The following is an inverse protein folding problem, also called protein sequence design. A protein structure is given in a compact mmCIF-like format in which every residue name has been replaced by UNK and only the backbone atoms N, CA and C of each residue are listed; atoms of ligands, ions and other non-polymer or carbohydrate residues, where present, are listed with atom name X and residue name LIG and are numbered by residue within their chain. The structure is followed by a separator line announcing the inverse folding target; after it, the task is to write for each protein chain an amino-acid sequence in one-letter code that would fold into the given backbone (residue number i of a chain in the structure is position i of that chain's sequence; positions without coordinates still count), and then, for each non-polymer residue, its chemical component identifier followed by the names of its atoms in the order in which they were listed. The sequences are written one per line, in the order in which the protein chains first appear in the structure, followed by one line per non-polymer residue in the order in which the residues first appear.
data_IF_232617804038
#
_entry.id   IF_232617804038
#
_cell.length_a   1.000
_cell.length_b   1.000
_cell.length_c   1.000
_cell.angle_alpha   90.00
_cell.angle_beta   90.00
_cell.angle_gamma   90.00
#
_symmetry.space_group_name_H-M   'P 1'
#
loop_
_entity.id
_entity.type
_entity.pdbx_description
1 polymer ?
#
# COMPACT_ATOMS: atom_id res chain seq x y z
N UNK A 1 -0.99 -8.98 -9.12
CA UNK A 1 -2.37 -10.26 -9.39
C UNK A 1 -2.23 -10.62 -7.55
N UNK A 2 -3.74 -10.21 -7.56
CA UNK A 2 -3.54 -11.18 -5.51
C UNK A 2 -4.15 -12.84 -6.25
N UNK A 3 -3.33 -13.66 -5.07
CA UNK A 3 -3.49 -15.17 -4.64
C UNK A 3 -3.34 -15.70 -5.89
N UNK A 4 -2.03 -14.93 -7.26
CA UNK A 4 -1.70 -16.16 -8.14
C UNK A 4 -0.54 -15.54 -8.06
N UNK A 5 0.86 -16.23 -9.06
CA UNK A 5 1.96 -15.81 -9.39
C UNK A 5 2.07 -14.47 -10.17
N UNK A 6 2.91 -14.06 -9.55
CA UNK A 6 3.28 -12.25 -10.13
C UNK A 6 5.04 -12.97 -10.61
N UNK A 7 5.66 -11.71 -10.99
CA UNK A 7 7.15 -11.68 -11.56
C UNK A 7 7.41 -10.62 -11.61
N UNK A 8 8.95 -10.78 -11.65
CA UNK A 8 9.91 -9.82 -11.49
C UNK A 8 10.42 -9.89 -12.58
N UNK A 9 10.81 -8.46 -13.59
CA UNK A 9 11.70 -8.23 -14.75
C UNK A 9 13.13 -7.55 -14.99
N UNK A 10 13.79 -7.52 -14.92
CA UNK A 10 15.19 -7.34 -15.11
C UNK A 10 15.37 -6.67 -16.68
N UNK A 11 16.21 -5.08 -16.53
CA UNK A 11 16.25 -4.70 -17.26
C UNK A 11 14.90 -3.94 -18.35
N UNK A 12 14.37 -4.45 -18.20
CA UNK A 12 12.92 -3.44 -18.85
C UNK A 12 11.91 -3.77 -18.11
N UNK A 13 10.50 -2.40 -18.98
CA UNK A 13 9.38 -2.74 -18.30
C UNK A 13 8.31 -3.40 -18.91
N UNK A 14 7.69 -4.41 -18.25
CA UNK A 14 7.06 -5.26 -19.54
C UNK A 14 5.68 -4.33 -19.80
N UNK A 15 4.75 -4.65 -21.11
CA UNK A 15 4.17 -3.95 -22.11
C UNK A 15 3.08 -3.59 -21.89
N UNK A 16 2.52 -4.42 -20.37
CA UNK A 16 1.57 -4.26 -19.33
C UNK A 16 1.35 -3.31 -18.37
N UNK A 17 2.22 -2.32 -18.33
CA UNK A 17 2.68 -1.27 -17.28
C UNK A 17 2.28 -0.44 -18.31
N UNK A 18 1.45 -0.12 -18.64
CA UNK A 18 0.77 1.40 -19.18
C UNK A 18 0.65 2.49 -18.19
N UNK A 19 0.86 3.52 -18.62
CA UNK A 19 0.72 4.69 -18.16
C UNK A 19 1.27 5.34 -16.90
N UNK A 20 2.86 4.69 -16.87
CA UNK A 20 3.30 4.89 -15.70
C UNK A 20 3.83 6.21 -15.25
N UNK A 21 3.08 6.23 -13.94
CA UNK A 21 3.60 7.78 -12.95
C UNK A 21 4.71 7.81 -12.23
N UNK A 22 5.57 9.00 -12.64
CA UNK A 22 6.89 8.58 -11.83
C UNK A 22 6.56 9.74 -10.81
N UNK A 23 7.50 9.22 -9.75
CA UNK A 23 7.89 10.29 -8.88
C UNK A 23 9.27 9.87 -8.19
N UNK A 24 10.62 11.01 -7.62
CA UNK A 24 11.76 11.30 -7.40
C UNK A 24 11.74 10.10 -5.97
N UNK A 25 12.71 9.36 -6.10
CA UNK A 25 13.31 8.80 -5.13
C UNK A 25 14.10 9.40 -4.14
N UNK A 26 13.81 9.53 -2.65
CA UNK A 26 14.58 9.41 -1.73
C UNK A 26 15.30 8.44 -1.41
N UNK A 27 16.81 8.23 -1.74
CA UNK A 27 17.82 6.97 -1.21
C UNK A 27 18.46 7.31 -0.39
N UNK A 28 17.96 8.16 0.85
CA UNK A 28 19.23 9.12 1.74
C UNK A 28 19.08 8.44 3.05
N UNK A 29 18.54 7.02 3.00
CA UNK A 29 18.66 5.96 4.25
C UNK A 29 18.45 4.19 3.52
N UNK A 30 18.62 4.65 2.02
CA UNK A 30 18.89 3.40 1.32
C UNK A 30 18.22 2.81 1.19
N UNK A 31 17.06 3.35 1.22
CA UNK A 31 15.38 2.72 0.86
C UNK A 31 15.21 2.83 -0.74
N UNK A 32 14.25 2.79 -1.01
CA UNK A 32 13.25 3.10 -2.56
C UNK A 32 11.92 3.72 -2.07
N UNK A 33 12.76 5.71 -0.99
CA UNK A 33 11.62 6.18 -0.08
C UNK A 33 11.40 7.06 -1.70
N UNK A 34 9.87 7.70 -1.05
CA UNK A 34 8.90 8.41 -2.13
C UNK A 34 8.10 9.59 -1.15
N UNK A 35 7.92 10.13 -1.52
CA UNK A 35 6.76 11.32 -1.21
C UNK A 35 5.73 11.21 -1.62
N UNK A 36 3.94 11.26 -1.17
CA UNK A 36 2.95 10.50 -2.06
C UNK A 36 1.93 11.56 -0.93
N UNK A 37 0.75 11.66 -1.11
CA UNK A 37 -0.47 12.15 -0.29
C UNK A 37 -1.48 10.41 -0.41
N UNK A 38 -2.15 10.51 0.94
CA UNK A 38 -3.28 9.14 0.91
C UNK A 38 -4.12 9.70 2.03
N UNK A 39 -5.45 9.84 1.51
CA UNK A 39 -6.42 10.34 1.91
C UNK A 39 -6.97 12.00 1.88
N UNK A 40 -5.42 12.29 1.02
CA UNK A 40 -5.34 13.81 1.60
C UNK A 40 -4.11 14.15 2.73
N UNK A 41 -3.83 13.35 3.06
CA UNK A 41 -2.57 13.73 4.03
C UNK A 41 -1.26 12.92 3.42
N UNK A 42 -0.19 14.04 3.60
CA UNK A 42 0.92 14.12 2.97
C UNK A 42 1.75 12.74 3.78
N UNK A 43 2.31 11.74 3.18
CA UNK A 43 3.10 10.64 3.44
C UNK A 43 4.44 10.45 2.78
N UNK A 44 4.95 10.62 3.64
CA UNK A 44 7.14 9.82 3.44
C UNK A 44 6.97 8.50 3.50
N UNK A 45 7.39 7.34 2.58
CA UNK A 45 7.59 6.09 3.02
C UNK A 45 8.29 5.42 2.18
N UNK A 46 8.26 4.18 1.54
CA UNK A 46 9.19 3.26 1.10
C UNK A 46 8.34 2.00 0.56
N UNK A 47 8.72 1.96 -0.82
CA UNK A 47 8.31 0.80 -1.44
C UNK A 47 9.35 -0.22 -1.33
N UNK A 48 8.59 -1.38 -0.20
CA UNK A 48 9.04 -2.83 0.28
C UNK A 48 8.20 -3.99 0.01
N UNK A 49 8.92 -4.87 -0.87
CA UNK A 49 8.38 -5.97 -0.92
C UNK A 49 8.46 -7.28 -0.14
N UNK A 50 9.86 -7.05 0.83
CA UNK A 50 9.81 -7.81 2.08
C UNK A 50 8.85 -7.78 2.99
N UNK A 51 7.71 -6.49 2.86
CA UNK A 51 6.74 -6.52 3.97
C UNK A 51 5.57 -6.48 3.45
N UNK A 52 4.68 -7.54 4.15
CA UNK A 52 3.17 -7.53 3.34
C UNK A 52 1.93 -7.02 3.20
N UNK A 53 2.71 -5.73 4.56
CA UNK A 53 1.06 -4.77 5.03
C UNK A 53 1.20 -3.46 4.58
N UNK A 54 0.11 -2.66 4.35
CA UNK A 54 0.42 -1.34 4.29
C UNK A 54 0.36 -0.68 5.47
N UNK A 55 1.69 -0.16 5.67
CA UNK A 55 1.95 0.34 7.25
C UNK A 55 2.09 2.21 6.86
N UNK A 56 0.97 2.66 7.41
CA UNK A 56 1.17 4.27 7.54
C UNK A 56 0.83 4.49 8.69
N UNK A 57 0.55 6.50 8.73
CA UNK A 57 0.71 6.63 10.13
C UNK A 57 -1.07 6.73 10.76
N UNK A 58 -1.05 6.37 12.15
CA UNK A 58 -2.30 5.96 13.03
C UNK A 58 -3.69 6.80 12.64
N UNK A 59 -3.50 7.91 12.36
CA UNK A 59 -4.38 9.29 11.52
C UNK A 59 -4.94 8.37 10.45
N UNK A 60 -4.22 8.23 9.63
CA UNK A 60 -4.94 7.62 8.57
C UNK A 60 -5.27 6.49 8.49
N UNK A 61 -4.96 5.71 8.94
CA UNK A 61 -5.46 4.07 9.51
C UNK A 61 -6.65 4.23 10.33
N UNK A 62 -7.05 4.74 11.17
CA UNK A 62 -7.93 5.31 11.45
C UNK A 62 -8.99 5.86 11.09
N UNK A 63 -8.84 6.89 10.47
CA UNK A 63 -9.88 7.82 9.41
C UNK A 63 -10.34 6.43 8.00
N UNK A 64 -9.31 5.86 7.89
CA UNK A 64 -10.05 4.59 7.19
C UNK A 64 -10.54 3.86 7.37
N UNK A 65 -10.37 3.55 8.98
CA UNK A 65 -11.32 1.92 9.02
C UNK A 65 -12.67 2.91 9.99
N UNK A 66 -12.34 4.12 10.10
CA UNK A 66 -14.15 4.95 10.78
C UNK A 66 -15.23 4.55 9.47
N UNK A 67 -14.51 4.15 8.50
CA UNK A 67 -15.78 3.95 7.24
C UNK A 67 -16.16 2.61 7.36
N UNK A 68 -15.45 1.44 8.01
CA UNK A 68 -16.10 -0.03 8.11
C UNK A 68 -16.61 0.02 9.07
N UNK A 69 -18.04 0.04 9.22
CA UNK A 69 -19.01 -0.74 10.40
C UNK A 69 -18.17 -2.02 11.35
N UNK A 70 -18.23 -1.63 12.03
CA UNK A 70 -17.48 -2.46 13.18
C UNK A 70 -16.26 -3.03 13.75
N UNK A 71 -15.07 -2.18 12.38
CA UNK A 71 -13.71 -2.31 12.22
C UNK A 71 -13.93 -1.48 13.61
N UNK A 72 -12.54 -2.39 14.09
CA UNK A 72 -11.95 -2.11 15.11
C UNK A 72 -10.11 -2.05 15.44
N UNK A 73 -9.49 -1.83 16.16
CA UNK A 73 -8.36 -2.32 16.56
C UNK A 73 -8.03 -2.91 17.75
N UNK A 74 -7.93 -4.35 17.23
CA UNK A 74 -7.74 -5.20 18.41
C UNK A 74 -6.40 -5.56 19.01
N UNK A 75 -5.92 -5.39 20.21
CA UNK A 75 -4.37 -5.84 20.83
C UNK A 75 -4.34 -7.00 21.06
N UNK A 76 -5.49 -8.11 21.02
CA UNK A 76 -4.97 -9.32 20.91
C UNK A 76 -4.54 -9.94 19.87
N UNK A 77 -5.14 -9.35 18.67
CA UNK A 77 -4.78 -9.63 17.25
C UNK A 77 -3.88 -9.14 16.44
N UNK A 78 -3.34 -7.99 17.41
CA UNK A 78 -2.42 -7.06 17.16
C UNK A 78 -2.87 -5.99 15.85
N UNK A 79 -4.17 -5.70 15.82
CA UNK A 79 -4.02 -4.69 14.39
C UNK A 79 -5.51 -4.86 14.25
N UNK A 80 -5.88 -3.60 13.23
CA UNK A 80 -7.27 -3.48 13.24
C UNK A 80 -7.93 -4.48 12.58
N UNK A 81 -9.31 -5.02 12.69
CA UNK A 81 -9.80 -6.30 12.47
C UNK A 81 -11.60 -5.25 12.25
N UNK A 82 -12.31 -6.43 11.64
CA UNK A 82 -13.25 -6.22 11.10
C UNK A 82 -14.39 -7.25 10.87
N UNK A 83 -15.46 -7.10 10.21
CA UNK A 83 -16.59 -8.24 10.25
C UNK A 83 -16.35 -8.63 8.67
N UNK A 84 -16.04 -9.84 8.53
CA UNK A 84 -15.32 -9.86 7.14
C UNK A 84 -16.60 -10.29 6.23
N UNK A 85 -17.73 -10.08 6.27
CA UNK A 85 -19.27 -9.41 5.72
C UNK A 85 -18.76 -8.18 5.20
N UNK A 86 -18.38 -7.29 5.97
CA UNK A 86 -17.96 -5.79 5.89
C UNK A 86 -17.73 -5.59 4.34
N UNK A 87 -17.73 -4.12 3.78
CA UNK A 87 -17.38 -3.81 1.98
C UNK A 87 -16.13 -2.73 2.54
N UNK A 88 -15.08 -3.06 1.91
CA UNK A 88 -14.20 -2.13 2.64
C UNK A 88 -13.91 -1.05 1.21
N UNK A 89 -13.86 0.10 1.75
CA UNK A 89 -13.83 1.16 0.66
C UNK A 89 -12.07 1.06 -0.08
N UNK A 90 -11.74 1.36 -1.44
CA UNK A 90 -10.72 1.28 -1.90
C UNK A 90 -9.79 2.61 -1.22
N UNK A 91 -8.65 2.51 -0.88
CA UNK A 91 -7.37 3.48 -0.83
C UNK A 91 -6.64 3.96 -2.13
N UNK A 92 -6.81 5.02 -2.13
CA UNK A 92 -5.66 5.72 -3.05
C UNK A 92 -4.84 6.28 -2.55
N UNK A 93 -3.48 6.56 -3.55
CA UNK A 93 -2.24 7.15 -3.10
C UNK A 93 -1.56 7.97 -4.28
N UNK A 94 -1.29 9.35 -4.04
CA UNK A 94 -0.97 9.90 -5.22
C UNK A 94 0.54 9.67 -5.94
N UNK A 95 0.66 9.62 -7.37
CA UNK A 95 2.21 9.82 -7.51
C UNK A 95 2.27 10.37 -8.96
N UNK A 96 3.33 11.27 -8.45
CA UNK A 96 3.57 12.18 -9.77
C UNK A 96 2.41 12.94 -9.72
N UNK A 97 1.61 13.37 -10.66
CA UNK A 97 0.45 13.87 -11.09
C UNK A 97 -1.03 13.00 -11.46
N UNK A 98 -0.90 12.19 -11.04
CA UNK A 98 -1.69 10.87 -11.05
C UNK A 98 -2.04 10.49 -9.65
N UNK A 99 -2.85 8.96 -9.44
CA UNK A 99 -2.96 8.13 -8.64
C UNK A 99 -2.53 6.65 -8.94
N UNK A 100 -2.89 5.72 -8.07
CA UNK A 100 -2.63 4.59 -7.58
C UNK A 100 -3.87 3.88 -7.21
N UNK A 101 -4.61 2.95 -7.41
CA UNK A 101 -5.36 2.73 -6.14
C UNK A 101 -5.48 1.41 -5.80
N UNK A 102 -5.99 1.19 -4.58
CA UNK A 102 -6.18 -0.03 -3.86
C UNK A 102 -7.55 -0.38 -4.03
N UNK A 103 -7.70 -1.65 -4.26
CA UNK A 103 -9.65 -2.24 -4.37
C UNK A 103 -9.55 -2.52 -3.04
N UNK A 104 -10.38 -2.18 -2.21
CA UNK A 104 -11.09 -2.54 -1.30
C UNK A 104 -10.93 -4.22 -0.58
N UNK A 105 -10.98 -5.19 -1.84
CA UNK A 105 -10.54 -6.36 -1.32
C UNK A 105 -8.99 -6.43 -1.23
N UNK A 106 -8.25 -6.09 -1.58
CA UNK A 106 -6.87 -5.87 -1.43
C UNK A 106 -6.43 -5.60 0.05
N UNK A 107 -7.19 -5.09 0.69
CA UNK A 107 -7.27 -4.65 2.22
C UNK A 107 -8.21 -5.52 3.17
N UNK A 108 -8.36 -6.17 2.94
CA UNK A 108 -8.87 -7.93 3.26
C UNK A 108 -7.38 -8.61 3.26
N UNK A 109 -6.33 -9.10 4.41
CA UNK A 109 -4.93 -9.50 4.34
C UNK A 109 -5.75 -10.80 4.62
N UNK A 110 -6.37 -11.13 6.43
CA UNK A 110 -6.25 -12.40 6.52
C UNK A 110 -7.80 -12.94 7.04
N UNK A 111 -8.45 -13.95 6.54
CA UNK A 111 -9.75 -14.40 7.07
C UNK A 111 -9.38 -15.23 8.28
N UNK A 112 -10.16 -15.31 9.83
CA UNK A 112 -10.44 -16.64 10.55
C UNK A 112 -11.90 -16.24 11.02
N UNK A 113 -12.07 -17.14 10.92
CA UNK A 113 -14.09 -17.32 11.14
C UNK A 113 -14.61 -16.51 10.40
N UNK A 114 -15.47 -15.33 11.31
CA UNK A 114 -16.54 -14.28 10.96
C UNK A 114 -15.57 -13.05 11.02
N UNK A 115 -14.12 -13.29 11.63
CA UNK A 115 -13.15 -11.83 11.79
C UNK A 115 -12.44 -11.97 10.62
N UNK A 116 -11.81 -10.83 10.01
CA UNK A 116 -10.76 -10.55 8.71
C UNK A 116 -10.20 -9.43 9.44
N UNK A 117 -8.74 -9.54 9.00
CA UNK A 117 -7.18 -8.82 9.35
C UNK A 117 -6.96 -7.88 8.61
N UNK A 118 -6.93 -6.46 8.92
CA UNK A 118 -6.36 -5.68 8.01
C UNK A 118 -5.60 -5.45 7.05
N UNK A 119 -5.53 -4.75 5.78
CA UNK A 119 -4.09 -5.05 5.20
C UNK A 119 -3.68 -3.57 5.52
N UNK A 120 -4.41 -2.97 5.98
CA UNK A 120 -3.96 -1.60 6.08
C UNK A 120 -3.65 -1.42 7.89
N UNK A 121 -2.75 -1.15 8.18
CA UNK A 121 -2.11 -1.12 9.48
C UNK A 121 -1.32 -0.11 9.89
N UNK A 122 -1.27 0.26 11.27
CA UNK A 122 -0.31 1.24 11.48
C UNK A 122 0.99 0.75 11.74
N UNK A 123 2.07 1.84 11.38
CA UNK A 123 3.41 1.94 11.40
C UNK A 123 4.32 1.91 12.71
N UNK A 124 3.38 1.73 13.96
CA UNK A 124 3.15 2.18 15.24
C UNK A 124 3.86 3.61 15.64
N UNK A 125 3.86 4.66 15.00
CA UNK A 125 4.27 5.80 14.92
C UNK A 125 5.96 6.14 14.67
N UNK A 126 6.69 5.17 14.26
CA UNK A 126 8.05 5.33 13.96
C UNK A 126 8.53 6.03 12.90
N UNK A 127 7.66 6.55 12.36
CA UNK A 127 7.79 7.87 11.08
C UNK A 127 7.93 7.04 9.84
N UNK A 128 8.21 5.85 9.87
CA UNK A 128 8.23 5.19 8.53
C UNK A 128 7.23 4.35 7.61
N UNK A 129 6.31 5.33 6.84
CA UNK A 129 5.63 4.37 5.81
C UNK A 129 6.25 3.38 5.48
N UNK A 130 5.33 2.10 5.24
CA UNK A 130 5.68 1.13 4.32
C UNK A 130 4.59 0.65 3.26
N UNK A 131 5.01 0.97 2.11
CA UNK A 131 4.03 0.29 1.04
C UNK A 131 4.57 -0.67 0.76
N UNK A 132 4.30 -1.95 1.34
CA UNK A 132 4.31 -3.31 1.28
C UNK A 132 3.43 -3.94 0.38
N UNK A 133 3.22 -5.29 0.48
CA UNK A 133 2.39 -5.87 -0.87
C UNK A 133 1.18 -5.96 -1.10
N UNK A 134 0.68 -5.34 0.21
CA UNK A 134 -0.88 -4.52 0.02
C UNK A 134 -1.19 -3.39 -1.20
N UNK A 135 0.15 -2.44 -1.24
CA UNK A 135 0.12 -1.18 -1.95
C UNK A 135 0.79 -2.09 -3.14
N UNK A 136 2.09 -2.54 -3.04
CA UNK A 136 2.83 -3.38 -4.56
C UNK A 136 2.03 -4.23 -5.23
N UNK A 137 1.30 -5.36 -5.04
CA UNK A 137 0.14 -6.04 -5.26
C UNK A 137 -1.21 -5.13 -6.34
N UNK A 138 -1.80 -4.11 -5.99
CA UNK A 138 -2.46 -2.95 -6.34
C UNK A 138 -1.74 -2.60 -8.09
N UNK A 139 -0.22 -2.38 -8.80
CA UNK A 139 0.23 -1.98 -9.04
C UNK A 139 1.47 -2.53 -9.94
N UNK A 140 1.66 -2.22 -11.02
CA UNK A 140 3.38 -2.61 -12.24
C UNK A 140 3.97 -1.87 -11.17
N UNK A 141 5.06 -2.19 -10.78
CA UNK A 141 5.92 -0.68 -9.93
C UNK A 141 7.61 -1.03 -10.72
N UNK A 142 8.10 -0.16 -10.86
CA UNK A 142 9.19 0.25 -11.42
C UNK A 142 10.14 0.90 -10.81
N UNK A 143 11.19 -0.02 -10.43
CA UNK A 143 12.34 0.54 -9.48
C UNK A 143 13.59 0.96 -10.85
N UNK A 144 12.97 2.49 -10.86
CA UNK A 144 14.30 3.05 -11.74
C UNK A 144 15.48 3.72 -11.22
N UNK A 145 16.41 2.61 -11.20
CA UNK A 145 17.75 3.54 -10.51
C UNK A 145 18.57 3.84 -11.23
N UNK A 146 18.80 4.39 -12.64
CA UNK A 146 18.90 4.55 -13.50
C UNK A 146 19.00 6.09 -13.52
N UNK A 147 17.00 6.60 -13.21
CA UNK A 147 16.35 7.91 -13.12
C UNK A 147 16.43 8.00 -11.86
N UNK A 148 17.24 7.37 -10.94
CA UNK A 148 16.33 7.42 -9.80
C UNK A 148 15.24 8.12 -9.15
N UNK A 149 13.86 7.23 -9.72
CA UNK A 149 12.80 7.67 -9.59
C UNK A 149 12.27 6.28 -9.69
N UNK A 150 10.48 6.02 -8.67
CA UNK A 150 10.17 5.52 -8.21
C UNK A 150 8.45 4.98 -9.25
N UNK A 151 7.95 4.48 -10.40
CA UNK A 151 7.16 4.08 -11.35
C UNK A 151 6.25 3.06 -10.61
N UNK A 152 5.03 3.73 -10.92
CA UNK A 152 4.04 2.80 -10.95
C UNK A 152 2.66 3.22 -12.14
N UNK A 153 2.04 1.93 -12.45
CA UNK A 153 0.90 1.73 -12.91
C UNK A 153 -0.05 0.64 -12.38
N UNK A 154 -1.19 1.43 -12.87
CA UNK A 154 -2.37 1.03 -12.82
C UNK A 154 -2.80 -0.76 -13.38
N UNK A 155 -3.10 -1.75 -12.93
CA UNK A 155 -3.34 -2.74 -13.48
C UNK A 155 -4.63 -3.52 -12.89
#
# INVERSE_FOLDING_TARGET
RHDAAGSYVFGGIPGGARDVLYTPVDSSQGFWGFSTSVGGSAVSGIADTGTTLLLLDDAIVGSYYQQVAGAVNDAQQGGWVFDCGAQLPSLSFSVGDGQITIDGSLLNYATQGGQCFGGLQSNGGNGLSIFGDVALKAAYVVFDAGNNQLGWAQK
#
